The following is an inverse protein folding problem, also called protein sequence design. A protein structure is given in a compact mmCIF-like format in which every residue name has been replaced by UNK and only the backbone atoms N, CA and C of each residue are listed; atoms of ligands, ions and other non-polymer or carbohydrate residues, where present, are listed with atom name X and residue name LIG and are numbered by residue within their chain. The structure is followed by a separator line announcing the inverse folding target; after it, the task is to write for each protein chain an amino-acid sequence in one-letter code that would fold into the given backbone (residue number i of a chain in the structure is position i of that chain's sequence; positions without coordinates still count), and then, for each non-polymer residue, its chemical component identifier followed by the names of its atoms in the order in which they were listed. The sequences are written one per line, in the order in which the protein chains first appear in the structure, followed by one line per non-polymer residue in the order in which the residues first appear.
data_IF_037387702258
#
_entry.id   IF_037387702258
#
_cell.length_a   1.000
_cell.length_b   1.000
_cell.length_c   1.000
_cell.angle_alpha   90.00
_cell.angle_beta   90.00
_cell.angle_gamma   90.00
#
_symmetry.space_group_name_H-M   'P 1'
#
loop_
_entity.id
_entity.type
_entity.pdbx_description
1 polymer ?
#
# COMPACT_ATOMS: atom_id res chain seq x y z
N UNK A 1 2.09 14.38 20.43
CA UNK A 1 3.66 13.94 19.92
C UNK A 1 3.12 13.45 18.39
N UNK A 2 3.28 13.40 17.29
CA UNK A 2 3.51 13.10 16.00
C UNK A 2 3.66 11.12 15.82
N UNK A 3 3.14 10.62 16.02
CA UNK A 3 2.98 9.56 15.75
C UNK A 3 3.92 9.00 14.35
N UNK A 4 4.62 9.78 13.88
CA UNK A 4 5.02 9.59 12.16
C UNK A 4 5.65 8.33 12.08
N UNK A 5 5.48 7.07 11.94
CA UNK A 5 6.23 6.09 11.66
C UNK A 5 5.69 5.00 10.89
N UNK A 6 6.44 4.75 9.36
CA UNK A 6 6.69 4.49 8.31
C UNK A 6 6.84 2.78 8.44
N UNK A 7 6.47 1.82 8.65
CA UNK A 7 7.00 0.33 8.19
C UNK A 7 6.95 0.00 7.08
N UNK A 8 7.78 -0.92 7.10
CA UNK A 8 8.05 -1.81 5.59
C UNK A 8 9.30 -2.46 5.32
N UNK A 9 8.63 -3.53 4.39
CA UNK A 9 9.61 -5.05 4.78
C UNK A 9 10.98 -4.54 3.85
N UNK A 10 11.76 -5.92 3.68
CA UNK A 10 13.10 -5.44 3.25
C UNK A 10 13.00 -5.20 2.18
N UNK A 11 12.07 -5.59 1.32
CA UNK A 11 12.19 -5.37 -0.30
C UNK A 11 11.87 -3.67 -0.28
N UNK A 12 11.01 -3.36 0.27
CA UNK A 12 10.87 -1.59 0.41
C UNK A 12 11.60 -1.17 0.65
N UNK A 13 12.37 -1.16 1.74
CA UNK A 13 13.92 -0.75 2.53
C UNK A 13 14.66 -0.54 1.15
N UNK A 14 15.00 -1.54 0.58
CA UNK A 14 15.89 -2.02 -0.18
C UNK A 14 15.71 -0.34 -1.48
N UNK A 15 14.46 -0.64 -2.02
CA UNK A 15 13.67 0.04 -3.08
C UNK A 15 14.13 1.91 -2.75
N UNK A 16 14.04 2.14 -1.58
CA UNK A 16 14.19 3.50 -1.16
C UNK A 16 15.67 3.92 -0.55
N UNK A 17 16.49 2.88 -0.60
CA UNK A 17 17.85 2.78 0.07
C UNK A 17 18.03 2.87 1.31
N UNK A 18 17.04 2.49 2.20
CA UNK A 18 17.07 2.62 3.53
C UNK A 18 17.35 1.42 4.52
N UNK A 19 17.98 0.99 5.28
CA UNK A 19 18.16 -0.18 6.11
C UNK A 19 16.76 -0.87 6.76
N UNK A 20 16.87 -2.11 6.04
CA UNK A 20 15.66 -2.99 6.21
C UNK A 20 15.54 -2.64 7.69
N UNK A 21 16.59 -3.25 8.92
CA UNK A 21 16.29 -3.76 10.06
C UNK A 21 14.86 -2.02 11.18
N UNK A 22 15.66 -1.22 10.64
CA UNK A 22 14.92 0.34 10.58
C UNK A 22 13.69 0.21 9.98
N UNK A 23 13.39 0.33 8.68
CA UNK A 23 12.28 -0.15 8.08
C UNK A 23 11.31 -0.71 8.97
N UNK A 24 11.73 -2.14 9.14
CA UNK A 24 10.68 -2.93 9.78
C UNK A 24 10.45 -2.18 11.19
N UNK A 25 11.41 -1.76 12.17
CA UNK A 25 10.74 -0.98 13.43
C UNK A 25 10.25 0.08 13.18
N UNK A 26 10.28 0.80 12.51
CA UNK A 26 9.28 1.93 11.76
C UNK A 26 10.54 3.39 11.70
N UNK A 27 10.76 3.73 10.47
CA UNK A 27 11.20 5.69 10.06
C UNK A 27 10.02 6.05 10.33
N UNK A 28 10.55 7.81 9.86
CA UNK A 28 10.02 9.17 9.55
C UNK A 28 9.73 8.64 8.37
N UNK A 29 8.23 8.99 7.68
CA UNK A 29 7.87 8.98 6.43
C UNK A 29 8.67 9.87 5.40
N UNK A 30 9.47 10.89 5.95
CA UNK A 30 10.34 11.66 5.44
C UNK A 30 11.49 10.96 5.32
N UNK A 31 12.45 10.11 5.72
CA UNK A 31 13.13 9.08 5.31
C UNK A 31 13.04 8.36 4.13
N UNK A 32 11.73 7.93 3.71
CA UNK A 32 11.68 7.70 2.47
C UNK A 32 11.33 8.63 1.31
N UNK A 33 10.84 9.72 1.83
CA UNK A 33 10.95 11.24 0.70
C UNK A 33 12.13 11.24 0.64
N UNK A 34 12.96 11.06 1.39
CA UNK A 34 14.18 11.95 0.54
C UNK A 34 15.33 10.76 -0.31
N UNK A 35 14.68 9.99 -0.89
CA UNK A 35 14.62 8.91 -1.67
C UNK A 35 14.08 9.48 -2.62
N UNK A 36 12.90 10.01 -2.99
CA UNK A 36 12.21 10.54 -3.99
C UNK A 36 13.02 11.56 -4.40
N UNK A 37 12.90 11.63 -6.04
CA UNK A 37 13.97 12.41 -6.80
C UNK A 37 13.24 13.68 -6.74
N UNK A 38 13.92 15.16 -6.76
CA UNK A 38 13.46 16.47 -6.30
C UNK A 38 12.25 16.81 -7.26
N UNK A 39 12.23 16.36 -8.47
CA UNK A 39 11.43 16.61 -9.22
C UNK A 39 10.01 15.81 -9.24
N UNK A 40 9.77 15.01 -8.64
CA UNK A 40 8.73 13.82 -8.51
C UNK A 40 8.18 14.33 -7.09
N UNK A 41 8.74 14.98 -5.63
CA UNK A 41 8.51 15.35 -4.63
C UNK A 41 7.04 16.36 -4.44
N UNK A 42 6.75 17.51 -5.15
CA UNK A 42 5.43 17.91 -5.17
C UNK A 42 4.27 17.25 -5.38
N UNK A 43 4.36 16.42 -6.52
CA UNK A 43 3.47 15.81 -6.98
C UNK A 43 3.33 14.63 -5.87
N UNK A 44 4.09 14.18 -4.96
CA UNK A 44 3.73 13.16 -4.38
C UNK A 44 3.34 13.82 -3.14
N UNK A 45 3.96 15.09 -2.23
CA UNK A 45 3.09 15.55 -1.10
C UNK A 45 1.71 16.36 -1.24
N UNK A 46 1.33 16.96 -2.90
CA UNK A 46 -0.19 17.19 -3.25
C UNK A 46 -1.03 15.87 -2.56
N UNK A 47 -0.58 14.52 -3.52
CA UNK A 47 -1.51 13.64 -3.37
C UNK A 47 -1.42 12.93 -1.92
N UNK A 48 -0.36 12.95 -0.81
CA UNK A 48 -0.08 12.85 0.45
C UNK A 48 -0.94 13.64 1.38
N UNK A 49 -1.18 15.06 0.85
CA UNK A 49 -1.79 16.19 2.06
C UNK A 49 -3.35 15.68 1.86
N UNK A 50 -3.63 15.58 0.42
CA UNK A 50 -4.92 15.04 0.20
C UNK A 50 -5.56 13.59 0.74
N UNK A 51 -4.93 12.53 0.95
CA UNK A 51 -5.32 11.57 1.97
C UNK A 51 -5.29 12.00 3.77
N UNK A 52 -4.25 12.53 3.79
CA UNK A 52 -3.88 13.22 5.21
C UNK A 52 -5.46 13.74 5.42
N UNK A 53 -5.43 14.79 4.78
CA UNK A 53 -7.05 15.61 5.21
C UNK A 53 -8.13 14.60 4.87
N UNK A 54 -8.07 13.96 3.70
CA UNK A 54 -9.86 13.36 3.81
C UNK A 54 -9.63 11.63 4.03
N UNK A 55 -8.85 11.29 4.38
CA UNK A 55 -8.34 9.89 4.34
C UNK A 55 -8.89 9.33 2.66
N UNK A 56 -8.90 7.87 2.34
CA UNK A 56 -9.16 7.24 0.90
C UNK A 56 -7.92 6.38 0.28
N UNK A 57 -8.29 6.12 -0.36
CA UNK A 57 -6.84 5.48 -1.79
C UNK A 57 -5.81 7.03 -2.03
N UNK A 58 -4.50 6.27 -1.29
CA UNK A 58 -3.63 7.07 -2.39
C UNK A 58 -2.81 6.35 -3.32
N UNK A 59 -3.01 7.16 -4.83
CA UNK A 59 -2.06 6.09 -5.89
C UNK A 59 -0.78 7.16 -6.62
N UNK A 60 0.16 6.75 -6.06
CA UNK A 60 1.45 7.90 -6.89
C UNK A 60 2.40 6.73 -7.37
N UNK A 61 2.78 7.37 -8.32
CA UNK A 61 3.79 7.12 -9.78
C UNK A 61 4.77 7.83 -9.52
N UNK A 62 5.76 7.69 -9.18
CA UNK A 62 7.32 8.54 -8.52
C UNK A 62 8.68 7.75 -8.88
N UNK A 63 10.20 8.39 -9.08
CA UNK A 63 10.90 7.76 -9.22
C UNK A 63 12.09 7.99 -7.73
N UNK A 64 12.86 7.06 -7.63
CA UNK A 64 13.53 6.93 -6.14
C UNK A 64 14.93 6.87 -7.18
N UNK A 65 16.05 7.37 -6.22
CA UNK A 65 17.43 7.59 -6.13
C UNK A 65 17.43 6.23 -5.43
N UNK A 66 17.77 4.80 -6.06
CA UNK A 66 18.27 2.95 -5.01
C UNK A 66 19.82 3.53 -5.28
N UNK A 67 19.92 3.28 -4.29
CA UNK A 67 21.95 3.57 -4.44
C UNK A 67 22.58 2.67 -5.51
N UNK A 68 22.11 1.03 -5.26
CA UNK A 68 22.77 0.66 -5.63
C UNK A 68 22.08 0.76 -7.36
N UNK A 69 21.06 0.61 -7.89
CA UNK A 69 20.34 0.51 -8.78
C UNK A 69 19.65 1.86 -9.76
N UNK A 70 20.45 3.04 -9.13
CA UNK A 70 20.37 4.34 -9.48
C UNK A 70 18.67 4.59 -9.96
N UNK A 71 18.09 5.71 -10.43
CA UNK A 71 17.01 6.09 -10.77
C UNK A 71 15.92 4.92 -10.86
N UNK A 72 14.94 4.72 -10.19
CA UNK A 72 13.50 3.07 -10.35
C UNK A 72 12.47 3.83 -10.23
N UNK A 73 11.59 3.80 -11.12
CA UNK A 73 10.11 3.77 -11.01
C UNK A 73 9.61 2.90 -10.28
N UNK A 74 8.52 3.91 -9.26
CA UNK A 74 7.94 3.17 -7.95
C UNK A 74 5.92 3.74 -7.89
N UNK A 75 5.47 2.19 -8.50
CA UNK A 75 4.30 2.62 -8.11
C UNK A 75 4.03 2.31 -6.75
N UNK A 76 3.10 3.24 -6.14
CA UNK A 76 2.47 2.76 -4.73
C UNK A 76 1.29 3.46 -4.73
N UNK A 77 0.68 2.25 -3.76
CA UNK A 77 -0.77 1.66 -3.63
C UNK A 77 -1.34 1.91 -2.32
N UNK A 78 -2.38 2.83 -1.76
CA UNK A 78 -2.39 2.34 -0.60
C UNK A 78 -3.79 2.92 -0.20
N UNK A 79 -4.67 3.03 1.03
CA UNK A 79 -5.71 2.98 1.71
C UNK A 79 -5.06 4.26 3.16
N UNK A 80 -5.88 5.00 3.57
CA UNK A 80 -5.96 6.43 4.18
C UNK A 80 -7.02 6.18 5.03
N UNK A 81 -7.06 5.73 6.07
CA UNK A 81 -7.97 6.06 7.52
C UNK A 81 -7.44 7.28 7.97
N UNK A 82 -8.61 8.01 8.32
CA UNK A 82 -8.41 9.48 9.44
C UNK A 82 -9.69 9.27 9.96
N UNK A 83 -9.18 9.18 11.63
CA UNK A 83 -9.91 9.49 12.35
C UNK A 83 -10.32 10.99 12.86
N UNK A 84 -11.74 11.78 12.47
CA UNK A 84 -12.07 12.35 12.61
C UNK A 84 -12.31 12.99 14.22
N UNK A 85 -12.26 12.32 15.39
CA UNK A 85 -11.85 12.80 16.41
C UNK A 85 -10.75 13.00 16.96
N UNK A 86 -9.65 12.41 16.71
CA UNK A 86 -8.07 12.94 17.27
C UNK A 86 -6.97 13.31 15.37
N UNK A 87 -7.60 13.17 14.57
CA UNK A 87 -7.12 13.71 13.61
C UNK A 87 -6.10 12.62 13.26
N UNK A 88 -5.74 11.25 13.51
CA UNK A 88 -5.00 10.50 13.55
C UNK A 88 -5.05 9.76 12.15
N UNK A 89 -3.94 9.93 11.22
CA UNK A 89 -4.37 9.16 10.32
C UNK A 89 -3.24 7.73 9.79
N UNK A 90 -3.76 6.61 9.35
CA UNK A 90 -3.21 5.73 9.33
C UNK A 90 -3.11 5.22 7.72
N UNK A 91 -2.07 5.04 7.03
CA UNK A 91 -1.63 4.28 5.69
C UNK A 91 -1.54 3.03 6.19
N UNK A 92 -2.44 1.98 4.91
CA UNK A 92 -1.68 0.71 4.16
C UNK A 92 -1.40 0.80 2.87
N UNK A 93 -0.55 -0.08 2.42
CA UNK A 93 -0.16 0.04 1.39
C UNK A 93 0.81 -0.93 0.66
N UNK A 94 1.15 -1.23 -1.10
CA UNK A 94 2.17 -1.76 -1.72
C UNK A 94 2.63 -0.72 -1.85
N UNK A 95 3.94 -1.38 -2.67
CA UNK A 95 5.02 -0.17 -3.12
C UNK A 95 5.58 -1.52 -4.42
N UNK A 96 5.84 -1.15 -5.73
CA UNK A 96 5.87 -2.10 -6.59
C UNK A 96 6.58 -1.38 -7.72
N UNK A 97 7.90 -2.23 -8.04
CA UNK A 97 9.06 -1.25 -8.66
C UNK A 97 8.42 -1.55 -10.25
N UNK A 98 8.26 -0.63 -11.28
CA UNK A 98 7.87 -0.68 -12.43
C UNK A 98 8.39 -0.10 -13.34
N UNK A 99 10.60 -0.49 -12.87
CA UNK A 99 11.00 0.28 -13.25
C UNK A 99 11.37 -0.55 -15.22
N UNK A 100 10.63 -1.39 -15.20
CA UNK A 100 10.81 -2.51 -16.30
C UNK A 100 9.53 -2.48 -16.95
N UNK A 101 8.71 -2.04 -16.46
CA UNK A 101 7.58 -1.80 -17.54
C UNK A 101 7.55 -0.46 -17.84
N UNK A 102 8.51 0.61 -17.30
CA UNK A 102 8.23 2.01 -18.13
C UNK A 102 9.50 1.74 -18.86
N UNK A 103 10.29 1.09 -19.44
CA UNK A 103 11.32 1.51 -20.14
C UNK A 103 10.43 1.24 -21.79
N UNK A 104 9.45 0.37 -21.93
CA UNK A 104 8.68 -0.63 -23.18
C UNK A 104 7.23 0.65 -22.91
N UNK A 105 6.61 1.68 -22.21
CA UNK A 105 5.54 2.34 -22.74
C UNK A 105 5.19 3.53 -21.87
N UNK A 106 5.01 4.97 -22.85
CA UNK A 106 4.40 6.43 -22.14
C UNK A 106 3.32 6.31 -21.24
N UNK A 107 3.81 6.99 -19.96
CA UNK A 107 2.77 6.77 -18.71
C UNK A 107 1.55 7.83 -19.29
N UNK A 108 0.34 7.21 -18.67
CA UNK A 108 -1.32 7.74 -18.54
C UNK A 108 -1.27 8.30 -17.01
N UNK A 109 -1.41 9.60 -16.69
CA UNK A 109 -1.30 9.58 -14.69
C UNK A 109 -3.06 9.68 -14.77
N UNK A 110 -3.30 8.68 -13.48
CA UNK A 110 -4.87 8.40 -12.76
C UNK A 110 -4.50 8.56 -12.00
N UNK A 111 -4.89 8.93 -10.80
CA UNK A 111 -5.76 8.47 -9.25
C UNK A 111 -7.13 8.52 -9.22
N UNK A 112 -7.31 8.10 -8.70
CA UNK A 112 -8.65 7.21 -8.29
C UNK A 112 -8.87 7.12 -7.07
N UNK A 113 -10.32 7.92 -6.28
CA UNK A 113 -10.92 7.98 -5.24
C UNK A 113 -11.76 6.87 -5.07
N UNK A 114 -12.44 6.40 -4.18
CA UNK A 114 -13.69 5.61 -3.76
C UNK A 114 -13.72 5.32 -2.59
N UNK A 115 -15.00 6.19 -1.99
CA UNK A 115 -15.94 6.37 -0.73
C UNK A 115 -16.30 4.93 -0.39
N UNK A 116 -16.47 4.96 1.31
CA UNK A 116 -16.64 3.39 1.96
C UNK A 116 -18.24 3.48 1.95
N UNK A 117 -18.18 1.93 2.07
CA UNK A 117 -19.55 1.41 2.57
C UNK A 117 -19.56 0.92 3.76
N UNK A 118 -21.08 1.30 4.44
CA UNK A 118 -21.56 0.60 5.42
C UNK A 118 -21.66 -0.80 5.67
N UNK A 119 -20.94 -1.41 5.91
CA UNK A 119 -21.20 -3.00 6.40
C UNK A 119 -19.97 -3.42 7.66
N UNK A 120 -20.23 -4.44 8.15
CA UNK A 120 -19.72 -4.41 9.09
C UNK A 120 -18.36 -5.21 9.10
N UNK A 121 -17.13 -4.52 9.86
CA UNK A 121 -15.89 -5.14 9.30
C UNK A 121 -15.71 -6.20 8.51
N UNK A 122 -15.89 -7.46 9.23
CA UNK A 122 -15.69 -8.27 9.15
C UNK A 122 -16.59 -9.16 8.18
N UNK A 123 -17.49 -8.67 7.72
CA UNK A 123 -17.97 -9.68 6.96
C UNK A 123 -18.15 -8.79 5.10
N UNK A 124 -17.41 -7.23 5.38
CA UNK A 124 -17.01 -6.42 4.24
C UNK A 124 -15.14 -7.12 4.43
N UNK A 125 -14.68 -7.41 5.00
CA UNK A 125 -13.70 -8.14 4.80
C UNK A 125 -13.39 -9.77 4.29
N UNK A 126 -14.57 -10.26 4.79
CA UNK A 126 -14.98 -11.15 4.11
C UNK A 126 -15.26 -11.39 2.25
N UNK A 127 -16.03 -9.99 2.30
CA UNK A 127 -16.40 -10.07 0.71
C UNK A 127 -15.46 -9.44 -0.39
N UNK A 128 -14.39 -8.43 0.75
CA UNK A 128 -12.80 -8.25 -0.13
C UNK A 128 -12.06 -9.63 -0.58
N UNK A 129 -12.43 -10.67 0.46
CA UNK A 129 -11.01 -11.62 0.43
C UNK A 129 -12.09 -12.74 -0.75
N UNK A 130 -13.67 -12.60 -0.73
CA UNK A 130 -13.42 -13.49 -1.97
C UNK A 130 -13.47 -12.91 -2.99
N UNK A 131 -13.91 -11.36 -3.19
CA UNK A 131 -13.37 -10.69 -4.48
C UNK A 131 -12.18 -11.03 -4.94
N UNK A 132 -11.15 -10.63 -4.05
CA UNK A 132 -9.67 -10.53 -3.89
C UNK A 132 -9.00 -12.32 -4.61
N UNK A 133 -10.01 -13.23 -3.81
CA UNK A 133 -9.82 -14.89 -4.53
C UNK A 133 -9.99 -15.16 -6.04
N UNK A 134 -11.27 -14.39 -6.59
CA UNK A 134 -11.50 -14.60 -8.24
C UNK A 134 -10.54 -13.55 -8.67
N UNK A 135 -10.43 -12.77 -8.37
CA UNK A 135 -9.13 -12.00 -9.21
C UNK A 135 -7.63 -12.88 -9.52
N UNK A 136 -7.68 -13.26 -8.33
CA UNK A 136 -6.62 -14.30 -8.50
C UNK A 136 -6.56 -15.56 -9.57
N UNK A 137 -7.89 -15.37 -9.54
CA UNK A 137 -7.78 -16.51 -10.96
C UNK A 137 -7.87 -16.03 -12.19
N UNK A 138 -7.39 -15.31 -12.26
CA UNK A 138 -7.30 -14.21 -13.76
C UNK A 138 -5.84 -13.41 -13.94
N UNK A 139 -5.22 -13.74 -12.80
CA UNK A 139 -3.32 -13.37 -12.76
C UNK A 139 -2.45 -14.43 -13.32
N UNK A 140 -1.38 -13.89 -13.97
CA UNK A 140 -0.46 -14.86 -14.79
C UNK A 140 0.02 -15.89 -13.92
N UNK A 141 -0.02 -17.24 -14.46
CA UNK A 141 0.01 -18.60 -13.49
C UNK A 141 1.42 -18.87 -12.63
N UNK A 142 2.51 -17.91 -13.15
CA UNK A 142 3.55 -17.97 -12.45
C UNK A 142 3.23 -17.09 -11.19
N UNK A 143 2.84 -16.19 -11.07
CA UNK A 143 2.50 -15.04 -9.54
C UNK A 143 1.12 -15.79 -9.36
N UNK A 144 0.14 -16.67 -9.58
CA UNK A 144 -0.90 -17.05 -9.18
C UNK A 144 -0.43 -17.86 -7.68
N UNK A 145 0.23 -18.97 -8.31
CA UNK A 145 0.26 -20.12 -6.40
C UNK A 145 0.30 -19.30 -5.17
N UNK A 146 1.24 -17.95 -5.17
CA UNK A 146 1.65 -17.49 -3.82
C UNK A 146 0.55 -16.92 -3.79
N UNK A 147 -0.08 -15.77 -4.90
CA UNK A 147 -1.30 -15.01 -4.33
C UNK A 147 -2.67 -15.67 -3.89
N UNK A 148 -2.69 -16.95 -4.40
CA UNK A 148 -3.69 -17.82 -3.71
C UNK A 148 -3.64 -18.64 -2.30
N UNK A 149 -2.21 -19.07 -1.92
CA UNK A 149 -2.25 -19.31 -0.76
C UNK A 149 -2.17 -18.34 0.08
N UNK A 150 -1.73 -16.76 -0.29
CA UNK A 150 -2.25 -15.98 1.06
C UNK A 150 -4.25 -15.32 0.95
N UNK A 151 -4.42 -15.40 0.04
CA UNK A 151 -5.78 -14.83 -0.28
C UNK A 151 -6.59 -16.22 0.82
N UNK A 152 -6.51 -17.42 0.34
CA UNK A 152 -6.96 -18.51 0.94
C UNK A 152 -6.98 -18.34 2.05
N UNK A 153 -5.25 -18.04 3.22
CA UNK A 153 -4.88 -18.10 4.16
C UNK A 153 -6.19 -17.02 5.00
N UNK A 154 -6.21 -15.51 4.11
CA UNK A 154 -6.97 -14.63 4.56
C UNK A 154 -8.23 -15.19 5.07
N UNK A 155 -8.82 -16.07 3.85
CA UNK A 155 -10.45 -16.51 4.25
C UNK A 155 -10.56 -17.46 5.36
N UNK A 156 -9.70 -18.07 5.69
CA UNK A 156 -9.72 -19.00 6.86
C UNK A 156 -9.75 -18.24 8.07
N UNK A 157 -8.34 -16.91 8.07
CA UNK A 157 -8.57 -16.37 9.38
C UNK A 157 -10.02 -15.98 9.64
N UNK A 158 -10.54 -14.61 8.57
CA UNK A 158 -11.92 -14.28 8.73
C UNK A 158 -13.09 -15.28 9.23
N UNK A 159 -13.17 -16.39 8.47
CA UNK A 159 -14.22 -17.48 8.96
C UNK A 159 -13.91 -17.81 10.64
N UNK A 160 -12.87 -17.81 10.87
CA UNK A 160 -12.77 -18.62 12.77
C UNK A 160 -13.34 -17.39 12.92
N UNK A 161 -12.82 -16.00 13.07
CA UNK A 161 -13.38 -15.07 13.39
C UNK A 161 -14.20 -14.71 13.17
N UNK A 162 -15.59 -15.08 12.41
CA UNK A 162 -16.85 -14.59 12.13
C UNK A 162 -17.40 -15.89 13.50
N UNK A 163 -17.16 -16.98 13.30
CA UNK A 163 -17.52 -17.95 13.95
C UNK A 163 -17.48 -18.07 15.21
N UNK A 164 -16.56 -17.36 16.11
CA UNK A 164 -16.21 -17.39 17.21
C UNK A 164 -17.06 -15.59 17.84
N UNK A 165 -17.49 -15.54 17.10
CA UNK A 165 -18.72 -14.21 17.26
C UNK A 165 -19.85 -14.83 17.24
N UNK A 166 -20.09 -15.80 17.19
CA UNK A 166 -21.40 -16.68 17.10
C UNK A 166 -21.85 -17.19 18.62
N UNK A 167 -20.96 -16.97 19.24
CA UNK A 167 -21.10 -17.88 20.89
C UNK A 167 -21.00 -16.94 21.83
N UNK A 168 -21.31 -15.99 21.86
CA UNK A 168 -21.55 -15.41 22.87
C UNK A 168 -22.95 -13.84 22.49
#
# INVERSE_FOLDING_TARGET
MSNDRTVADAVTAALFNLDSMQAALGLPLAAYVEAILPADREAFFTSLDRVSEHGGVFVGEYRVCSGARGVQWVLARGHFERDDQTGEVIGRGIVVNTTESKLNWPVEDRTFFVLHKNEPPLERLATYALQARRAVDDVAEHEKPALRLAVDSLLWAVGRAIAGRSHF
#
